data_IF_904411032096
#
_entry.id   IF_904411032096
#
_cell.length_a   1.000
_cell.length_b   1.000
_cell.length_c   1.000
_cell.angle_alpha   90.00
_cell.angle_beta   90.00
_cell.angle_gamma   90.00
#
_symmetry.space_group_name_H-M   'P 1'
#
loop_
_entity.id
_entity.type
_entity.pdbx_description
1 polymer ?
#
# COMPACT_ATOMS: atom_id res chain seq x y z
N UNK A 1 19.52 46.24 33.23
CA UNK A 1 19.29 45.49 34.19
C UNK A 1 18.36 44.43 33.16
N UNK A 2 18.80 43.01 33.11
CA UNK A 2 18.10 42.02 32.23
C UNK A 2 17.21 41.51 33.24
N UNK A 3 15.64 41.49 32.71
CA UNK A 3 14.62 40.91 33.11
C UNK A 3 14.13 40.21 31.96
N UNK A 4 14.17 38.62 32.41
CA UNK A 4 13.88 37.04 31.87
C UNK A 4 12.43 36.86 31.97
N UNK A 5 12.29 36.61 30.81
CA UNK A 5 10.75 35.50 30.39
C UNK A 5 11.45 34.14 30.69
N UNK A 6 10.24 34.21 32.20
CA UNK A 6 9.88 32.30 32.53
C UNK A 6 9.03 31.94 31.26
N UNK A 7 9.79 30.91 30.83
CA UNK A 7 8.73 30.23 29.88
C UNK A 7 7.72 29.17 30.84
N UNK A 8 6.88 28.72 29.96
CA UNK A 8 5.75 28.07 30.94
C UNK A 8 6.21 26.22 30.84
N UNK A 9 6.48 25.65 31.82
CA UNK A 9 6.62 24.37 32.00
C UNK A 9 5.72 23.12 31.09
N UNK A 10 6.26 22.57 30.02
CA UNK A 10 5.70 21.37 29.60
C UNK A 10 5.17 20.44 30.35
N UNK A 11 3.65 19.79 30.33
CA UNK A 11 3.12 18.82 30.44
C UNK A 11 3.57 17.95 30.76
N UNK A 12 3.65 16.80 31.51
CA UNK A 12 4.60 15.55 31.59
C UNK A 12 3.77 14.52 30.38
N UNK A 13 4.56 14.21 29.88
CA UNK A 13 4.26 13.48 28.74
C UNK A 13 3.04 12.35 28.97
N UNK A 14 2.16 11.46 28.74
CA UNK A 14 1.07 10.77 29.45
C UNK A 14 1.75 9.39 29.60
N UNK A 15 1.60 9.04 31.13
CA UNK A 15 2.58 7.74 31.66
C UNK A 15 2.10 6.23 31.20
N UNK A 16 1.46 6.42 29.72
CA UNK A 16 1.20 4.32 28.74
C UNK A 16 2.25 4.37 28.02
N UNK A 17 3.58 5.05 27.89
CA UNK A 17 4.64 4.75 27.23
C UNK A 17 6.13 3.76 27.92
N UNK A 18 5.66 3.28 29.07
CA UNK A 18 5.89 2.09 29.83
C UNK A 18 5.61 1.33 30.05
N UNK A 19 5.01 0.49 29.18
CA UNK A 19 4.33 -1.36 29.86
C UNK A 19 4.15 -2.11 28.32
N UNK A 20 5.01 -1.81 27.21
CA UNK A 20 5.80 -2.69 26.13
C UNK A 20 7.09 -2.11 25.51
N UNK A 21 7.81 -2.35 26.26
CA UNK A 21 9.34 -2.44 25.74
C UNK A 21 9.42 -4.27 25.23
N UNK A 22 8.42 -4.22 23.82
CA UNK A 22 8.62 -4.90 23.23
C UNK A 22 10.48 -6.21 23.46
N UNK A 23 10.98 -6.79 24.04
CA UNK A 23 12.40 -7.20 24.15
C UNK A 23 12.49 -8.35 23.28
N UNK A 24 13.46 -6.89 22.30
CA UNK A 24 14.55 -7.38 20.82
C UNK A 24 15.74 -8.20 21.36
N UNK A 25 15.79 -9.12 20.21
CA UNK A 25 15.09 -9.81 18.90
C UNK A 25 13.45 -9.77 19.21
N UNK A 26 12.66 -9.32 17.90
CA UNK A 26 11.32 -9.55 18.10
C UNK A 26 11.23 -11.11 18.01
N UNK A 27 9.77 -12.27 18.24
CA UNK A 27 9.81 -13.63 17.96
C UNK A 27 9.19 -13.43 16.48
N UNK A 28 9.55 -14.45 15.70
CA UNK A 28 9.20 -14.52 14.53
C UNK A 28 7.08 -14.41 14.36
N UNK A 29 6.46 -13.95 13.21
CA UNK A 29 4.90 -14.53 13.53
C UNK A 29 4.44 -15.53 14.36
N UNK A 30 3.76 -15.84 14.97
CA UNK A 30 2.93 -16.98 15.58
C UNK A 30 2.52 -18.11 14.43
N UNK A 31 2.04 -17.48 13.56
CA UNK A 31 1.42 -18.13 12.69
C UNK A 31 2.42 -18.92 11.59
N UNK A 32 3.52 -18.50 11.66
CA UNK A 32 4.74 -19.10 10.40
C UNK A 32 4.98 -20.65 11.21
N UNK A 33 5.32 -21.20 10.20
CA UNK A 33 5.69 -22.53 10.42
C UNK A 33 7.14 -22.33 9.54
N UNK A 34 8.16 -22.47 10.47
CA UNK A 34 9.67 -22.16 9.91
C UNK A 34 10.65 -23.53 9.18
N UNK A 35 9.32 -24.53 9.34
CA UNK A 35 10.42 -25.88 8.85
C UNK A 35 9.47 -26.19 7.39
N UNK A 36 8.09 -25.49 6.85
CA UNK A 36 7.74 -25.59 5.78
C UNK A 36 8.12 -24.60 4.79
N UNK A 37 8.71 -24.93 3.88
CA UNK A 37 9.14 -24.08 2.62
C UNK A 37 7.80 -23.85 2.00
N UNK A 38 7.48 -22.66 1.18
CA UNK A 38 7.12 -22.44 0.19
C UNK A 38 7.63 -22.58 -1.03
N UNK A 39 7.66 -23.68 -1.66
CA UNK A 39 7.77 -24.27 -3.08
C UNK A 39 7.70 -22.78 -3.98
N UNK A 40 6.02 -22.44 -4.35
CA UNK A 40 6.14 -21.41 -4.86
C UNK A 40 6.96 -20.55 -4.99
N UNK A 41 7.33 -19.73 -3.98
CA UNK A 41 7.86 -18.57 -3.92
C UNK A 41 9.57 -19.11 -4.21
N UNK A 42 9.88 -19.84 -2.86
CA UNK A 42 11.43 -20.64 -2.78
C UNK A 42 12.23 -20.90 -4.32
N UNK A 43 11.38 -21.71 -5.31
CA UNK A 43 12.05 -21.81 -6.33
C UNK A 43 11.84 -20.79 -7.78
N UNK A 44 10.56 -20.01 -7.66
CA UNK A 44 11.38 -18.50 -8.62
C UNK A 44 12.26 -18.06 -7.79
N UNK A 45 12.13 -17.63 -6.97
CA UNK A 45 13.17 -17.37 -6.32
C UNK A 45 14.45 -16.96 -6.47
N UNK A 46 14.70 -18.39 -6.01
CA UNK A 46 15.90 -19.02 -6.57
C UNK A 46 16.42 -19.66 -7.91
N UNK A 47 15.56 -19.63 -8.65
CA UNK A 47 15.79 -19.55 -9.93
C UNK A 47 16.15 -17.96 -10.71
N UNK A 48 15.44 -17.13 -10.58
CA UNK A 48 15.37 -16.13 -11.34
C UNK A 48 17.05 -15.81 -10.78
N UNK A 49 17.20 -15.94 -9.81
CA UNK A 49 18.63 -15.36 -8.95
C UNK A 49 19.81 -16.00 -10.15
N UNK A 50 19.41 -17.52 -9.90
CA UNK A 50 20.84 -18.34 -10.82
C UNK A 50 20.75 -17.96 -12.11
N UNK A 51 19.68 -17.67 -12.97
CA UNK A 51 19.64 -17.04 -14.05
C UNK A 51 20.32 -15.64 -14.08
N UNK A 52 19.93 -14.96 -13.10
CA UNK A 52 20.66 -13.75 -13.24
C UNK A 52 21.73 -13.58 -13.03
N UNK A 53 22.86 -14.34 -12.91
CA UNK A 53 24.33 -14.68 -12.37
C UNK A 53 24.26 -14.91 -14.22
N UNK A 54 23.88 -15.36 -15.54
CA UNK A 54 24.22 -15.08 -17.09
C UNK A 54 25.08 -13.95 -17.23
N UNK A 55 24.95 -12.91 -16.47
CA UNK A 55 25.06 -11.70 -16.88
C UNK A 55 26.56 -11.28 -16.64
N UNK A 56 27.35 -12.46 -16.04
CA UNK A 56 28.91 -12.28 -15.87
C UNK A 56 29.04 -13.53 -17.26
N UNK A 57 28.67 -13.74 -17.64
CA UNK A 57 29.15 -14.25 -19.07
C UNK A 57 29.14 -14.04 -20.39
N UNK A 58 30.26 -13.46 -20.44
CA UNK A 58 30.55 -12.31 -21.45
C UNK A 58 29.90 -12.41 -23.27
N UNK A 59 29.62 -13.73 -23.42
CA UNK A 59 28.45 -13.67 -24.91
C UNK A 59 27.15 -13.32 -24.37
N UNK A 60 26.52 -12.91 -23.26
CA UNK A 60 25.60 -12.48 -22.71
C UNK A 60 25.45 -11.01 -22.94
N UNK A 61 26.53 -10.60 -22.64
CA UNK A 61 26.78 -9.02 -22.96
C UNK A 61 26.26 -8.34 -23.79
N UNK A 62 24.99 -7.25 -23.58
CA UNK A 62 24.82 -6.00 -24.57
C UNK A 62 24.49 -4.90 -23.80
N UNK A 63 24.73 -3.55 -24.59
CA UNK A 63 24.45 -2.21 -24.06
C UNK A 63 23.03 -2.05 -24.00
N UNK A 64 22.87 -2.82 -25.13
CA UNK A 64 20.90 -2.66 -24.85
C UNK A 64 20.43 -3.72 -23.93
N UNK A 65 20.25 -4.82 -23.60
CA UNK A 65 20.47 -5.36 -22.65
C UNK A 65 20.59 -4.85 -20.96
N UNK A 66 21.33 -4.17 -20.87
CA UNK A 66 22.06 -2.81 -19.77
C UNK A 66 21.07 -1.79 -19.51
N UNK A 67 21.04 -1.20 -20.65
CA UNK A 67 19.82 -0.17 -20.99
C UNK A 67 18.40 -0.57 -20.96
N UNK A 68 18.18 -1.80 -20.95
CA UNK A 68 16.76 -2.21 -20.81
C UNK A 68 16.46 -2.68 -19.47
N UNK A 69 17.99 -3.30 -18.39
CA UNK A 69 17.73 -2.99 -17.25
C UNK A 69 17.78 -2.06 -16.56
N UNK A 70 18.61 -1.10 -16.43
CA UNK A 70 17.93 0.30 -15.97
C UNK A 70 17.24 0.75 -16.47
N UNK A 71 16.24 0.92 -17.23
CA UNK A 71 15.31 1.39 -17.49
C UNK A 71 14.15 0.66 -16.94
N UNK A 72 14.22 -0.76 -17.02
CA UNK A 72 13.28 -1.44 -16.99
C UNK A 72 12.93 -1.46 -14.71
N UNK A 73 14.04 -1.21 -13.91
CA UNK A 73 14.00 -1.22 -12.69
C UNK A 73 13.12 0.31 -12.38
N UNK A 74 13.33 1.23 -13.02
CA UNK A 74 12.19 1.78 -13.08
C UNK A 74 11.11 1.70 -13.20
N UNK A 75 10.93 1.41 -14.43
CA UNK A 75 9.41 1.14 -14.85
C UNK A 75 8.61 0.29 -14.25
N UNK A 76 9.32 -1.11 -14.10
CA UNK A 76 8.48 -1.89 -13.50
C UNK A 76 8.37 -1.65 -11.96
N UNK A 77 9.69 -0.69 -11.07
CA UNK A 77 9.86 -0.44 -9.82
C UNK A 77 8.55 0.41 -9.70
N UNK A 78 8.16 1.64 -10.55
CA UNK A 78 7.09 1.98 -10.46
C UNK A 78 5.73 1.44 -10.59
N UNK A 79 5.50 0.35 -11.75
CA UNK A 79 4.80 -0.80 -10.96
C UNK A 79 4.21 -1.07 -9.65
N UNK A 80 5.05 -1.42 -8.94
CA UNK A 80 5.01 -1.44 -7.47
C UNK A 80 4.52 -0.76 -6.98
N UNK A 81 5.41 0.62 -6.62
CA UNK A 81 5.70 2.29 -6.02
C UNK A 81 3.89 3.07 -6.32
N UNK A 82 3.90 2.74 -7.83
CA UNK A 82 2.36 3.59 -7.77
C UNK A 82 0.95 2.69 -7.54
N UNK A 83 1.24 1.65 -8.48
CA UNK A 83 0.57 0.44 -8.70
C UNK A 83 -0.26 0.03 -7.32
N UNK A 84 0.64 -1.02 -7.28
CA UNK A 84 0.37 -2.14 -5.79
C UNK A 84 0.19 -0.83 -4.46
N UNK A 85 0.88 -0.18 -3.85
CA UNK A 85 1.78 0.45 -2.73
C UNK A 85 0.70 1.50 -2.83
N UNK A 86 0.62 2.79 -3.64
CA UNK A 86 -0.21 4.17 -3.74
C UNK A 86 -1.13 4.01 -4.12
N UNK A 87 -1.61 3.36 -5.18
CA UNK A 87 -3.14 3.74 -5.31
C UNK A 87 -3.81 2.20 -4.67
N UNK A 88 -2.76 0.79 -5.06
CA UNK A 88 -3.90 -0.09 -4.42
C UNK A 88 -4.11 -0.85 -2.88
N UNK A 89 -2.97 -0.43 -2.19
CA UNK A 89 -2.86 -0.35 -0.64
C UNK A 89 -3.33 1.00 0.08
N UNK A 90 -3.08 2.00 -0.61
CA UNK A 90 -3.61 3.02 0.64
C UNK A 90 -4.61 4.35 -0.26
N UNK A 91 -4.80 4.06 -1.73
CA UNK A 91 -5.62 4.79 -1.89
C UNK A 91 -5.37 6.40 -2.37
N UNK A 92 -4.16 6.42 -2.32
CA UNK A 92 -3.37 7.79 -2.21
C UNK A 92 -4.00 8.67 -2.95
N UNK A 93 -4.12 7.97 -4.83
CA UNK A 93 -4.80 8.61 -5.65
C UNK A 93 -5.75 8.09 -6.76
N UNK A 94 -6.36 8.75 -7.61
CA UNK A 94 -7.71 8.01 -8.66
C UNK A 94 -7.01 8.31 -10.09
N UNK A 95 -7.58 7.00 -10.81
CA UNK A 95 -7.38 6.46 -11.96
C UNK A 95 -7.87 5.98 -13.05
N UNK A 96 -8.18 6.20 -14.09
CA UNK A 96 -8.76 5.33 -14.63
C UNK A 96 -8.34 3.86 -14.97
N UNK A 97 -9.55 3.14 -15.13
CA UNK A 97 -9.39 1.95 -14.54
C UNK A 97 -8.10 1.14 -15.78
N UNK A 98 -8.46 1.52 -16.63
CA UNK A 98 -7.09 0.51 -17.38
C UNK A 98 -5.54 1.07 -17.51
N UNK A 99 -5.67 1.99 -16.86
CA UNK A 99 -4.03 2.43 -16.23
C UNK A 99 -3.49 1.83 -14.70
N UNK A 100 -5.00 1.55 -13.94
CA UNK A 100 -5.32 1.07 -12.33
C UNK A 100 -4.37 -0.53 -13.41
N UNK A 101 -5.36 -1.20 -14.55
CA UNK A 101 -5.25 -3.17 -14.60
C UNK A 101 -3.60 -2.74 -15.30
N UNK A 102 -3.40 -2.01 -16.27
CA UNK A 102 -2.02 -1.75 -16.70
C UNK A 102 -0.63 -1.52 -15.72
N UNK A 103 -1.07 -0.75 -14.38
CA UNK A 103 -0.08 -0.96 -13.28
C UNK A 103 0.27 -2.15 -13.09
N UNK A 104 -1.10 -3.09 -12.87
CA UNK A 104 -1.30 -4.07 -12.10
C UNK A 104 -0.73 -5.21 -12.92
N UNK A 105 -0.83 -5.26 -14.26
CA UNK A 105 -0.28 -6.07 -14.89
C UNK A 105 1.42 -6.04 -14.89
N UNK A 106 2.26 -4.97 -14.93
CA UNK A 106 3.37 -4.30 -14.85
C UNK A 106 4.38 -5.23 -13.13
N UNK A 107 3.10 -5.13 -12.37
CA UNK A 107 3.90 -5.60 -11.18
C UNK A 107 3.82 -6.71 -11.02
N UNK A 108 2.76 -7.62 -11.70
CA UNK A 108 2.95 -9.28 -11.85
C UNK A 108 3.96 -9.50 -12.67
N UNK A 109 4.71 -8.80 -13.68
CA UNK A 109 5.71 -8.94 -13.97
C UNK A 109 6.96 -8.71 -13.22
N UNK A 110 6.98 -8.28 -11.78
CA UNK A 110 7.86 -8.41 -10.71
C UNK A 110 7.84 -9.81 -10.25
N UNK A 111 7.05 -10.36 -10.10
CA UNK A 111 6.48 -11.57 -9.25
C UNK A 111 6.54 -11.55 -7.66
N UNK A 112 5.96 -9.93 -7.20
CA UNK A 112 5.85 -9.87 -5.93
C UNK A 112 4.29 -9.86 -5.48
N UNK A 113 4.03 -11.36 -5.55
CA UNK A 113 2.57 -11.78 -5.82
C UNK A 113 1.39 -11.17 -6.36
N UNK A 114 0.58 -11.60 -6.29
CA UNK A 114 -1.15 -10.99 -6.64
C UNK A 114 -1.72 -9.45 -6.21
N UNK A 115 -2.41 -9.02 -6.65
CA UNK A 115 -2.67 -7.26 -6.38
C UNK A 115 -3.40 -7.65 -4.43
N UNK A 116 -4.38 -8.52 -4.46
CA UNK A 116 -4.96 -8.74 -3.05
C UNK A 116 -4.13 -9.48 -2.29
N UNK A 117 -3.35 -10.28 -2.19
CA UNK A 117 -1.86 -10.84 -1.43
C UNK A 117 -0.78 -9.63 -0.93
N UNK A 118 -0.32 -9.24 -2.29
CA UNK A 118 0.63 -7.83 -1.53
C UNK A 118 -0.41 -7.01 -0.95
N UNK A 119 -1.06 -6.03 -1.42
CA UNK A 119 -1.86 -5.55 -0.57
C UNK A 119 -2.51 -5.85 0.95
N UNK A 120 -2.84 -7.83 1.18
CA UNK A 120 -3.35 -7.62 1.97
C UNK A 120 -2.19 -7.44 3.21
N UNK A 121 -0.97 -7.99 2.98
CA UNK A 121 -0.10 -8.46 3.36
C UNK A 121 0.86 -6.75 4.00
N UNK A 122 0.76 -5.91 3.04
CA UNK A 122 1.03 -4.58 3.37
C UNK A 122 0.62 -4.16 4.31
N UNK A 123 -0.88 -3.82 4.03
CA UNK A 123 -2.04 -3.41 4.91
C UNK A 123 -1.54 -4.25 6.63
N UNK A 124 -1.53 -5.52 7.12
CA UNK A 124 -1.32 -6.29 7.87
C UNK A 124 0.14 -5.82 8.50
N UNK A 125 1.02 -5.36 8.05
CA UNK A 125 2.28 -5.07 8.03
C UNK A 125 2.17 -3.56 8.59
N UNK A 126 1.41 -2.49 8.29
CA UNK A 126 0.93 -1.19 8.64
C UNK A 126 0.15 -1.09 10.06
N UNK A 127 -0.83 -1.97 9.98
CA UNK A 127 -1.52 -2.52 11.31
C UNK A 127 -0.92 -3.37 12.58
N UNK A 128 0.45 -3.33 12.15
CA UNK A 128 1.38 -4.48 13.46
C UNK A 128 2.44 -4.64 13.06
N UNK A 129 2.52 -2.81 12.69
CA UNK A 129 4.31 -2.68 12.28
C UNK A 129 5.23 -2.84 12.95
N UNK A 130 6.23 -3.45 13.11
CA UNK A 130 7.14 -3.94 14.11
C UNK A 130 6.60 -4.50 15.47
N UNK A 131 5.64 -4.79 15.10
CA UNK A 131 5.25 -5.97 16.52
C UNK A 131 5.13 -7.38 16.17
N UNK A 132 5.14 -8.74 16.97
CA UNK A 132 5.19 -9.76 16.69
C UNK A 132 4.25 -10.19 15.33
N UNK A 133 3.14 -9.88 15.08
CA UNK A 133 2.13 -10.17 13.90
C UNK A 133 2.86 -9.11 12.31
N UNK A 134 3.63 -8.86 12.67
CA UNK A 134 4.56 -8.43 11.80
C UNK A 134 4.68 -9.17 10.54
N UNK A 135 4.60 -9.39 9.19
CA UNK A 135 4.75 -10.78 8.33
C UNK A 135 6.51 -10.64 7.80
N UNK A 136 6.98 -9.30 8.45
CA UNK A 136 8.29 -8.62 7.58
C UNK A 136 9.16 -8.09 8.35
N UNK A 137 8.99 -7.33 9.95
CA UNK A 137 9.92 -6.89 10.52
C UNK A 137 10.96 -7.02 10.64
N UNK A 138 12.22 -6.43 10.19
CA UNK A 138 14.05 -6.96 10.07
C UNK A 138 14.25 -7.18 11.85
N UNK A 139 13.47 -6.81 13.04
CA UNK A 139 13.53 -6.79 14.26
C UNK A 139 13.63 -8.33 15.12
N UNK A 140 12.95 -9.12 14.11
CA UNK A 140 13.37 -10.57 14.19
C UNK A 140 14.30 -10.87 13.39
N UNK A 141 15.40 -10.86 12.59
CA UNK A 141 16.40 -10.35 12.14
C UNK A 141 16.17 -9.94 10.79
N UNK A 142 17.91 -8.97 10.42
CA UNK A 142 17.54 -8.44 9.35
C UNK A 142 17.12 -9.64 7.84
N UNK A 143 17.60 -10.67 7.62
CA UNK A 143 17.43 -11.40 6.82
C UNK A 143 15.55 -11.75 6.87
N UNK A 144 15.31 -11.78 8.00
CA UNK A 144 13.79 -12.41 8.39
C UNK A 144 13.05 -11.30 7.65
N UNK A 145 12.95 -10.09 7.71
CA UNK A 145 12.62 -8.82 7.13
C UNK A 145 13.26 -8.28 5.41
N UNK A 146 14.16 -8.99 4.77
CA UNK A 146 14.13 -8.27 4.17
C UNK A 146 13.72 -10.52 2.94
N UNK A 147 14.18 -10.91 3.18
CA UNK A 147 13.68 -12.35 2.21
C UNK A 147 12.86 -13.58 2.68
N UNK A 148 13.43 -13.94 3.96
CA UNK A 148 13.31 -15.08 4.59
C UNK A 148 11.79 -15.27 5.09
N UNK A 149 10.94 -14.07 5.11
CA UNK A 149 9.66 -13.61 5.56
C UNK A 149 8.62 -14.57 4.57
N UNK A 150 8.85 -14.41 3.31
CA UNK A 150 8.25 -14.55 1.94
C UNK A 150 8.46 -16.36 1.85
N UNK A 151 9.69 -16.78 2.31
CA UNK A 151 9.94 -18.56 1.69
C UNK A 151 9.21 -19.16 2.53
N UNK A 152 8.74 -18.65 3.68
CA UNK A 152 7.81 -19.68 4.59
C UNK A 152 6.65 -19.66 5.06
N UNK A 153 6.17 -20.82 5.18
CA UNK A 153 4.77 -20.42 5.04
C UNK A 153 4.26 -19.93 6.29
N UNK A 154 3.32 -19.00 6.37
CA UNK A 154 2.69 -18.43 7.46
C UNK A 154 1.28 -18.28 7.00
N UNK A 155 0.26 -19.08 7.87
CA UNK A 155 -0.66 -19.33 7.68
C UNK A 155 -1.81 -18.16 7.22
N UNK A 156 -1.68 -17.02 8.59
CA UNK A 156 -2.24 -15.53 7.81
C UNK A 156 -2.14 -15.08 6.64
N UNK A 157 -1.45 -15.33 6.38
CA UNK A 157 -0.88 -14.56 4.82
C UNK A 157 -1.12 -15.24 3.79
N UNK A 158 -2.26 -16.18 4.22
CA UNK A 158 -2.50 -17.27 3.06
C UNK A 158 -4.33 -17.59 3.45
N UNK A 159 -4.85 -17.50 4.40
CA UNK A 159 -5.96 -17.77 4.81
C UNK A 159 -7.04 -16.68 3.92
N UNK A 160 -8.47 -17.25 4.10
CA UNK A 160 -9.42 -16.09 3.71
C UNK A 160 -9.80 -15.09 4.09
N UNK A 161 -9.75 -15.00 5.63
CA UNK A 161 -10.22 -14.12 6.33
C UNK A 161 -9.07 -13.02 6.44
N UNK A 162 -7.91 -13.29 6.01
CA UNK A 162 -6.91 -12.08 5.47
C UNK A 162 -7.26 -11.10 4.86
N UNK A 163 -7.49 -12.17 3.28
CA UNK A 163 -8.55 -10.96 2.38
C UNK A 163 -9.47 -10.49 2.78
N UNK A 164 -10.73 -11.10 3.44
CA UNK A 164 -11.87 -10.56 3.75
C UNK A 164 -11.58 -9.43 4.65
N UNK A 165 -10.48 -9.15 5.73
CA UNK A 165 -9.85 -8.28 6.41
C UNK A 165 -9.34 -6.76 5.63
N UNK A 166 -8.21 -7.31 5.02
CA UNK A 166 -7.55 -6.32 4.50
C UNK A 166 -7.28 -5.77 2.95
N UNK A 167 -7.73 -7.40 2.38
CA UNK A 167 -8.36 -6.77 0.84
C UNK A 167 -9.31 -6.90 0.16
N UNK A 168 -10.38 -6.56 0.67
CA UNK A 168 -11.85 -7.12 0.51
C UNK A 168 -12.02 -6.04 -0.67
N UNK A 169 -11.98 -4.72 -0.58
CA UNK A 169 -12.13 -3.84 -1.71
C UNK A 169 -11.30 -4.32 -3.28
N UNK A 170 -10.13 -4.91 -2.88
CA UNK A 170 -9.46 -5.34 -4.17
C UNK A 170 -10.00 -6.19 -4.74
N UNK A 171 -10.47 -7.26 -4.17
CA UNK A 171 -11.63 -8.88 -4.43
C UNK A 171 -12.60 -8.40 -5.01
N UNK A 172 -13.68 -7.38 -5.12
CA UNK A 172 -14.23 -6.87 -5.58
C UNK A 172 -14.22 -6.39 -7.37
N UNK A 173 -12.89 -6.55 -7.40
CA UNK A 173 -12.92 -5.75 -9.16
C UNK A 173 -12.96 -7.49 -9.70
N UNK A 174 -13.45 -7.98 -10.78
CA UNK A 174 -13.76 -8.99 -11.14
C UNK A 174 -12.20 -9.34 -11.91
N UNK A 175 -11.47 -8.80 -12.46
CA UNK A 175 -10.20 -8.68 -12.54
C UNK A 175 -9.24 -9.24 -12.07
N UNK A 176 -9.10 -8.50 -10.85
CA UNK A 176 -8.36 -8.79 -9.19
C UNK A 176 -8.76 -10.40 -8.70
N UNK A 177 -10.22 -10.64 -8.93
CA UNK A 177 -10.48 -11.68 -8.19
C UNK A 177 -10.43 -12.70 -9.47
N UNK A 178 -10.10 -12.58 -10.83
CA UNK A 178 -9.85 -13.83 -11.57
C UNK A 178 -8.27 -14.11 -11.52
N UNK A 179 -7.73 -13.22 -11.35
CA UNK A 179 -6.15 -13.31 -10.97
C UNK A 179 -5.40 -14.77 -9.64
N UNK A 180 -6.58 -14.00 -8.12
CA UNK A 180 -6.87 -14.05 -7.07
C UNK A 180 -6.94 -15.46 -6.86
N UNK A 181 -8.03 -16.56 -8.14
CA UNK A 181 -8.42 -17.79 -8.00
C UNK A 181 -7.40 -18.47 -8.52
N UNK A 182 -6.41 -17.80 -9.54
CA UNK A 182 -5.28 -18.77 -9.90
C UNK A 182 -3.92 -18.66 -9.24
N UNK A 183 -3.63 -19.62 -8.29
CA UNK A 183 -2.47 -18.97 -7.32
C UNK A 183 -1.04 -18.97 -8.66
N UNK A 184 -1.29 -19.52 -9.81
CA UNK A 184 -0.48 -19.63 -10.96
C UNK A 184 -0.23 -17.96 -11.58
N UNK A 185 -1.22 -17.03 -11.50
CA UNK A 185 -1.40 -16.24 -12.58
C UNK A 185 -0.32 -15.56 -12.65
N UNK A 186 0.77 -15.16 -11.40
CA UNK A 186 2.03 -14.07 -11.51
C UNK A 186 3.06 -14.59 -12.35
N UNK A 187 3.07 -16.06 -12.34
CA UNK A 187 4.03 -16.52 -12.77
C UNK A 187 3.57 -16.94 -14.52
N UNK A 188 2.62 -16.86 -14.76
CA UNK A 188 1.73 -16.59 -16.19
C UNK A 188 2.63 -15.42 -16.66
N UNK A 189 2.29 -14.14 -16.35
CA UNK A 189 2.50 -12.83 -16.69
C UNK A 189 3.91 -12.68 -16.64
N UNK A 190 5.31 -13.00 -16.19
CA UNK A 190 6.26 -13.35 -15.93
C UNK A 190 6.81 -14.09 -17.17
N UNK A 191 5.98 -15.60 -17.36
CA UNK A 191 6.73 -16.25 -18.49
C UNK A 191 6.07 -15.29 -20.22
N UNK A 192 5.05 -14.33 -19.85
CA UNK A 192 4.51 -14.09 -20.97
C UNK A 192 5.04 -12.86 -21.48
N UNK A 193 5.93 -12.04 -20.47
CA UNK A 193 7.17 -10.91 -20.78
C UNK A 193 8.04 -12.01 -21.42
N UNK A 194 8.60 -12.69 -20.68
CA UNK A 194 9.76 -13.34 -21.00
C UNK A 194 9.96 -13.79 -22.43
N UNK A 195 8.89 -13.97 -22.92
CA UNK A 195 8.77 -14.73 -24.36
C UNK A 195 8.36 -13.47 -25.13
N UNK A 196 8.12 -12.52 -24.43
CA UNK A 196 7.50 -11.31 -25.66
C UNK A 196 9.09 -10.40 -25.47
N UNK A 197 9.93 -10.59 -24.27
CA UNK A 197 11.47 -10.04 -24.61
C UNK A 197 12.22 -10.74 -25.62
N UNK A 198 12.56 -12.28 -25.55
CA UNK A 198 13.02 -13.05 -25.91
C UNK A 198 12.29 -12.73 -28.03
N UNK A 199 10.99 -12.58 -28.12
CA UNK A 199 10.35 -12.54 -29.19
C UNK A 199 10.78 -11.80 -29.93
N UNK A 200 10.78 -10.09 -29.03
CA UNK A 200 11.26 -8.87 -29.75
C UNK A 200 12.49 -8.81 -29.83
N UNK A 201 13.42 -8.93 -29.03
CA UNK A 201 15.09 -9.26 -29.07
C UNK A 201 15.45 -9.91 -30.21
N UNK A 202 14.70 -11.04 -30.47
CA UNK A 202 15.10 -12.06 -31.93
C UNK A 202 14.78 -11.59 -33.02
N UNK A 203 13.45 -10.86 -33.04
CA UNK A 203 13.13 -10.52 -34.24
C UNK A 203 13.78 -8.69 -34.70
N UNK A 204 14.17 -8.02 -34.00
CA UNK A 204 14.77 -6.83 -34.08
C UNK A 204 16.56 -7.30 -34.53
N UNK A 205 17.10 -8.27 -34.11
CA UNK A 205 18.05 -8.75 -33.93
C UNK A 205 18.07 -9.43 -35.48
N UNK A 206 17.35 -9.93 -36.21
CA UNK A 206 17.68 -10.68 -37.39
C UNK A 206 17.49 -9.51 -38.43
N UNK A 207 17.65 -7.93 -38.32
CA UNK A 207 17.71 -6.99 -39.13
C UNK A 207 19.09 -7.11 -39.23
N UNK A 208 19.93 -7.65 -38.47
CA UNK A 208 21.37 -6.71 -38.53
C UNK A 208 22.32 -8.56 -38.29
N UNK A 209 21.77 -9.29 -38.15
CA UNK A 209 22.58 -10.59 -37.99
C UNK A 209 22.14 -11.94 -38.43
N UNK A 210 22.63 -12.84 -38.09
CA UNK A 210 22.33 -14.59 -38.82
C UNK A 210 21.28 -14.64 -37.45
N UNK A 211 20.37 -16.17 -38.00
CA UNK A 211 19.38 -16.90 -36.75
C UNK A 211 20.39 -16.82 -35.49
N UNK A 212 21.96 -17.20 -35.22
CA UNK A 212 22.43 -17.37 -34.20
C UNK A 212 22.73 -16.48 -33.26
N UNK A 213 23.49 -15.67 -34.06
CA UNK A 213 23.66 -13.89 -33.48
C UNK A 213 21.87 -13.42 -32.83
N UNK A 214 20.80 -13.33 -33.01
CA UNK A 214 19.50 -12.99 -32.95
C UNK A 214 19.40 -14.04 -32.00
N UNK A 215 19.56 -15.21 -31.76
CA UNK A 215 19.28 -15.85 -30.39
C UNK A 215 20.26 -15.44 -29.25
N UNK A 216 21.50 -15.32 -29.30
CA UNK A 216 22.13 -14.40 -28.55
C UNK A 216 21.74 -13.64 -28.25
N UNK A 217 21.61 -12.09 -28.99
CA UNK A 217 21.09 -11.40 -28.37
C UNK A 217 19.29 -11.24 -27.99
N UNK A 218 18.74 -12.33 -28.50
CA UNK A 218 17.44 -12.36 -27.59
C UNK A 218 18.08 -12.76 -26.50
N UNK A 219 18.50 -13.91 -25.94
CA UNK A 219 18.75 -13.86 -24.66
C UNK A 219 19.56 -13.09 -23.65
N UNK A 220 20.46 -12.70 -24.36
CA UNK A 220 21.34 -11.58 -23.55
C UNK A 220 19.89 -10.35 -23.14
N UNK A 221 19.00 -9.53 -23.54
CA UNK A 221 17.81 -8.56 -23.63
C UNK A 221 17.25 -9.50 -22.65
N UNK A 222 16.84 -10.71 -22.83
CA UNK A 222 15.90 -11.63 -21.92
C UNK A 222 16.87 -11.84 -20.07
N UNK A 223 17.99 -11.89 -20.30
CA UNK A 223 18.67 -11.99 -19.17
C UNK A 223 19.03 -10.63 -18.28
N UNK A 224 19.06 -9.77 -18.96
CA UNK A 224 19.35 -8.30 -18.52
C UNK A 224 17.86 -7.71 -18.06
N UNK A 225 16.85 -7.30 -19.35
CA UNK A 225 15.69 -6.89 -18.90
C UNK A 225 14.61 -7.38 -18.30
N UNK A 226 14.69 -9.10 -17.68
CA UNK A 226 14.13 -9.65 -17.26
C UNK A 226 14.35 -9.98 -16.14
N UNK A 227 15.60 -10.62 -15.82
CA UNK A 227 16.23 -11.97 -14.81
C UNK A 227 16.65 -10.79 -13.66
N UNK A 228 17.78 -10.00 -14.10
CA UNK A 228 18.37 -9.09 -13.67
C UNK A 228 17.58 -7.88 -13.20
N UNK A 229 17.39 -7.59 -13.89
CA UNK A 229 16.16 -6.47 -13.48
C UNK A 229 15.24 -6.59 -12.44
N UNK A 230 14.39 -8.14 -12.37
CA UNK A 230 13.35 -8.51 -11.72
C UNK A 230 14.33 -8.66 -10.19
N UNK A 231 15.59 -8.92 -10.01
CA UNK A 231 16.06 -9.29 -8.97
C UNK A 231 16.53 -7.92 -8.29
N UNK A 232 17.04 -7.03 -8.93
CA UNK A 232 17.49 -5.78 -8.48
C UNK A 232 15.93 -5.18 -7.97
N UNK A 233 14.59 -5.26 -8.34
CA UNK A 233 13.53 -4.98 -7.97
C UNK A 233 13.41 -5.37 -6.71
N UNK A 234 13.23 -6.76 -6.50
CA UNK A 234 12.80 -7.35 -5.76
C UNK A 234 13.96 -6.91 -3.79
N UNK A 235 15.05 -6.57 -4.49
CA UNK A 235 16.31 -6.12 -3.54
C UNK A 235 15.76 -5.06 -3.13
N UNK A 236 15.34 -3.97 -4.03
CA UNK A 236 14.63 -2.50 -3.33
C UNK A 236 13.78 -2.33 -2.87
N UNK A 237 12.74 -3.39 -3.05
CA UNK A 237 11.31 -3.65 -2.45
C UNK A 237 11.63 -4.33 -1.21
N UNK A 238 12.39 -5.33 -1.17
CA UNK A 238 12.84 -5.94 0.07
C UNK A 238 13.84 -4.80 0.94
N UNK A 239 14.65 -4.19 0.41
CA UNK A 239 15.19 -2.98 1.34
C UNK A 239 14.32 -2.17 1.97
N UNK A 240 13.48 -1.61 1.28
CA UNK A 240 12.12 -0.72 1.92
C UNK A 240 11.83 -1.62 3.29
N UNK A 241 11.28 -3.16 3.60
CA UNK A 241 11.15 -3.98 4.80
C UNK A 241 11.94 -3.52 5.73
N UNK A 242 13.59 -3.96 5.07
CA UNK A 242 14.50 -4.52 6.18
C UNK A 242 15.19 -2.84 6.69
N UNK A 243 15.83 -2.43 5.77
CA UNK A 243 16.87 -0.91 5.82
C UNK A 243 16.46 0.30 6.28
N UNK A 244 14.74 0.67 6.08
CA UNK A 244 14.29 1.56 6.60
C UNK A 244 13.48 1.15 8.06
N UNK A 245 13.23 -0.06 8.64
CA UNK A 245 12.99 -0.42 9.82
C UNK A 245 14.25 -0.27 10.58
N UNK A 246 15.50 -0.48 10.15
CA UNK A 246 16.93 -0.29 11.11
C UNK A 246 17.80 0.72 10.90
N UNK A 247 17.32 1.51 9.82
CA UNK A 247 18.52 2.64 9.64
C UNK A 247 18.35 3.82 8.83
N UNK A 248 18.47 5.23 9.62
CA UNK A 248 18.01 6.43 9.11
C UNK A 248 17.95 7.62 10.18
N UNK A 249 16.63 8.53 9.77
CA UNK A 249 16.35 9.51 10.48
C UNK A 249 15.10 9.39 10.91
N UNK A 250 14.30 10.30 11.82
CA UNK A 250 12.84 9.92 11.95
C UNK A 250 12.21 11.82 11.78
N UNK A 251 11.47 12.13 11.12
CA UNK A 251 10.71 13.50 11.07
C UNK A 251 9.46 13.12 12.49
N UNK A 252 8.43 12.28 12.13
CA UNK A 252 7.59 12.26 13.03
C UNK A 252 7.97 10.94 14.60
N UNK A 253 7.02 11.06 15.45
CA UNK A 253 6.97 9.80 16.63
C UNK A 253 6.19 9.47 16.57
N UNK A 254 6.40 7.86 15.78
CA UNK A 254 5.70 6.87 15.31
C UNK A 254 5.85 5.96 16.37
N UNK A 255 4.85 4.52 16.75
CA UNK A 255 5.27 3.57 18.15
C UNK A 255 5.95 2.40 17.33
N UNK A 256 6.20 2.75 16.05
CA UNK A 256 7.02 1.60 15.43
C UNK A 256 8.68 1.95 14.94
N UNK A 257 8.91 0.89 14.20
CA UNK A 257 10.55 1.77 13.98
C UNK A 257 11.35 2.16 12.69
N UNK A 258 10.46 2.59 11.95
CA UNK A 258 10.46 2.80 10.56
C UNK A 258 11.08 4.31 10.81
N UNK A 259 12.16 4.39 9.39
CA UNK A 259 12.91 5.17 9.88
C UNK A 259 13.19 6.01 7.89
N UNK A 260 13.24 7.23 7.72
CA UNK A 260 13.71 7.88 6.64
C UNK A 260 14.90 7.47 6.08
N UNK A 261 15.11 6.48 4.83
CA UNK A 261 16.48 5.83 4.76
C UNK A 261 16.74 7.01 3.00
N UNK A 262 18.11 7.45 3.13
CA UNK A 262 18.22 8.51 2.22
C UNK A 262 18.48 7.78 0.76
N UNK A 263 19.41 6.77 0.74
CA UNK A 263 19.92 5.63 -0.12
C UNK A 263 18.63 4.74 -0.47
N UNK A 264 17.94 3.65 0.24
CA UNK A 264 16.16 3.26 0.01
C UNK A 264 15.51 4.66 -0.87
N UNK A 265 15.53 5.72 -0.32
CA UNK A 265 14.84 6.78 -1.27
C UNK A 265 15.24 7.07 -2.70
N UNK A 266 16.24 6.60 -2.96
CA UNK A 266 17.13 7.12 -4.30
C UNK A 266 16.70 6.16 -4.61
N UNK A 267 16.50 4.73 -4.62
CA UNK A 267 16.64 3.53 -5.14
C UNK A 267 15.37 2.73 -5.22
N UNK A 268 14.26 3.17 -4.47
CA UNK A 268 12.64 3.11 -4.77
C UNK A 268 11.97 3.95 -4.79
N UNK A 269 12.72 5.39 -5.72
CA UNK A 269 11.97 6.44 -6.12
C UNK A 269 11.28 7.11 -4.86
N UNK A 270 11.45 7.25 -3.97
CA UNK A 270 10.58 7.86 -3.12
C UNK A 270 10.11 6.94 -1.74
N UNK A 271 10.58 5.53 -1.99
CA UNK A 271 9.75 4.59 -1.39
C UNK A 271 10.50 4.48 0.12
N UNK A 272 12.12 4.81 0.33
CA UNK A 272 12.78 5.37 1.51
C UNK A 272 12.41 6.29 2.60
N UNK A 273 11.38 7.25 2.40
CA UNK A 273 11.01 7.98 2.95
C UNK A 273 9.94 7.44 4.04
N UNK A 274 10.15 6.09 5.00
CA UNK A 274 9.39 5.80 5.51
C UNK A 274 8.84 5.88 6.62
N UNK A 275 9.32 6.58 7.68
CA UNK A 275 8.99 7.27 8.66
C UNK A 275 7.71 8.19 8.71
N UNK A 276 8.22 8.69 7.35
CA UNK A 276 6.71 9.73 6.23
C UNK A 276 5.70 9.16 6.12
N UNK A 277 6.14 7.89 5.72
CA UNK A 277 4.88 7.41 5.00
C UNK A 277 3.99 6.63 5.98
N UNK A 278 5.15 6.05 7.22
CA UNK A 278 4.11 5.54 8.10
C UNK A 278 3.44 6.61 9.16
N UNK A 279 4.02 7.38 9.14
CA UNK A 279 3.43 8.65 9.81
C UNK A 279 1.80 9.37 9.51
N UNK A 280 2.30 9.11 7.99
CA UNK A 280 0.53 9.37 6.76
C UNK A 280 0.33 8.57 5.88
N UNK A 281 0.01 7.69 6.03
CA UNK A 281 0.41 6.10 4.97
C UNK A 281 -1.05 6.57 3.59
N UNK A 282 -1.36 7.75 3.89
CA UNK A 282 -2.75 8.11 2.72
C UNK A 282 -2.45 9.24 1.89
N UNK A 283 -1.17 9.96 2.72
CA UNK A 283 -0.48 10.61 1.83
C UNK A 283 -0.11 10.13 0.27
N UNK A 284 -0.26 10.81 -0.63
CA UNK A 284 0.19 10.70 -1.96
C UNK A 284 1.80 10.94 -2.11
N UNK A 285 2.24 11.50 -1.22
CA UNK A 285 3.64 12.01 -1.27
C UNK A 285 4.41 11.66 -0.25
N UNK A 286 5.39 10.68 0.07
CA UNK A 286 6.66 10.41 1.03
C UNK A 286 7.23 11.21 1.65
N UNK A 287 7.53 12.71 0.29
CA UNK A 287 8.50 13.82 0.71
C UNK A 287 7.59 14.92 1.76
N UNK A 288 8.23 14.85 3.12
CA UNK A 288 7.73 15.95 4.03
C UNK A 288 8.57 17.17 4.21
N UNK A 289 9.98 16.84 3.96
CA UNK A 289 10.61 18.26 3.83
C UNK A 289 11.13 18.24 2.09
N UNK A 290 12.08 19.85 1.92
CA UNK A 290 11.74 20.34 0.90
C UNK A 290 13.22 19.21 0.03
N UNK A 291 13.65 19.00 0.35
CA UNK A 291 15.42 18.18 -0.14
C UNK A 291 14.79 16.14 -0.20
N UNK A 292 13.75 15.74 0.21
CA UNK A 292 12.77 14.41 0.39
C UNK A 292 12.67 14.61 -0.59
N UNK A 293 13.66 14.20 -1.93
CA UNK A 293 12.93 13.54 -3.47
C UNK A 293 12.23 12.71 -3.63
N UNK A 294 11.01 12.28 -4.07
CA UNK A 294 9.97 11.52 -4.39
C UNK A 294 9.70 11.70 -5.85
N UNK A 295 10.39 10.59 -6.33
CA UNK A 295 10.59 10.92 -7.84
C UNK A 295 9.12 10.04 -8.10
N UNK A 296 8.53 8.90 -8.01
CA UNK A 296 7.09 8.84 -7.72
C UNK A 296 5.84 10.13 -7.86
N UNK A 297 6.06 10.42 -6.92
CA UNK A 297 4.93 11.72 -6.37
C UNK A 297 5.06 12.82 -7.68
N UNK A 298 6.19 12.89 -8.26
CA UNK A 298 6.62 14.31 -8.94
C UNK A 298 6.09 12.94 -10.35
N UNK A 299 6.36 11.93 -10.88
CA UNK A 299 5.40 11.38 -11.82
C UNK A 299 4.06 11.75 -11.54
N UNK A 300 3.27 11.04 -10.68
CA UNK A 300 1.85 11.10 -10.48
C UNK A 300 1.58 12.68 -11.05
N UNK A 301 2.35 13.49 -10.23
CA UNK A 301 1.86 15.19 -10.86
C UNK A 301 2.14 15.36 -11.98
N UNK A 302 2.90 14.73 -13.26
CA UNK A 302 3.04 15.25 -13.81
C UNK A 302 1.69 14.25 -15.03
N UNK A 303 1.62 13.18 -14.62
CA UNK A 303 0.67 12.57 -15.48
C UNK A 303 -0.70 12.80 -14.62
N UNK A 304 -1.08 13.83 -14.00
CA UNK A 304 -2.13 14.74 -13.67
C UNK A 304 -2.51 15.75 -14.60
N UNK A 305 -1.44 16.71 -14.95
CA UNK A 305 -1.40 17.66 -16.20
C UNK A 305 -1.74 16.85 -17.42
N UNK A 306 -1.89 15.50 -17.75
CA UNK A 306 -2.64 15.46 -18.75
C UNK A 306 -3.98 14.44 -18.44
N UNK A 307 -3.99 14.26 -17.36
CA UNK A 307 -5.55 13.66 -16.74
C UNK A 307 -5.66 12.24 -16.65
N UNK A 308 -4.27 11.76 -16.49
CA UNK A 308 -3.90 10.35 -16.15
C UNK A 308 -4.52 9.99 -14.17
N UNK A 309 -4.37 10.82 -13.72
CA UNK A 309 -4.60 10.61 -12.14
C UNK A 309 -4.89 12.29 -11.49
N UNK A 310 -5.66 12.17 -10.48
CA UNK A 310 -6.51 12.84 -9.93
C UNK A 310 -6.61 12.56 -8.50
N UNK A 311 -7.05 13.69 -8.13
CA UNK A 311 -7.41 13.37 -6.18
C UNK A 311 -6.62 13.10 -5.53
N UNK A 312 -5.22 13.78 -6.03
CA UNK A 312 -3.82 13.36 -5.18
C UNK A 312 -4.16 13.82 -3.68
N UNK A 313 -3.78 12.66 -2.61
CA UNK A 313 -4.66 12.72 -1.38
C UNK A 313 -3.25 13.66 -0.63
N UNK A 314 -3.55 14.69 -0.19
CA UNK A 314 -2.98 15.90 -0.10
C UNK A 314 -2.27 14.95 1.95
N UNK A 315 -0.85 15.99 2.65
CA UNK A 315 -0.84 15.97 3.70
C UNK A 315 -2.22 15.74 4.68
N UNK A 316 -2.24 14.88 5.87
CA UNK A 316 -2.81 14.54 7.08
C UNK A 316 -3.18 15.99 7.49
N UNK A 317 -2.29 17.00 7.46
CA UNK A 317 -2.85 18.08 8.46
C UNK A 317 -3.91 19.07 6.93
N UNK A 318 -3.47 19.29 5.94
CA UNK A 318 -4.56 19.69 5.23
C UNK A 318 -5.79 18.62 4.83
N UNK A 319 -5.94 17.60 4.99
CA UNK A 319 -7.00 16.71 4.74
C UNK A 319 -7.72 17.23 5.91
N UNK A 320 -7.29 17.06 6.94
CA UNK A 320 -7.73 17.69 9.02
C UNK A 320 -8.56 19.53 8.46
N UNK A 321 -7.64 20.07 8.14
CA UNK A 321 -8.11 21.04 7.91
C UNK A 321 -9.25 21.45 7.10
N UNK A 322 -9.43 20.32 5.44
CA UNK A 322 -10.36 20.21 5.36
C UNK A 322 -11.61 19.74 5.13
N UNK A 323 -11.30 18.89 6.46
CA UNK A 323 -12.71 18.23 6.70
C UNK A 323 -13.50 18.87 7.90
N UNK A 324 -12.49 19.61 8.69
CA UNK A 324 -13.14 20.48 9.86
C UNK A 324 -13.75 21.88 9.08
N UNK A 325 -13.30 22.21 7.91
CA UNK A 325 -14.22 23.07 6.91
C UNK A 325 -15.77 23.08 6.96
N UNK A 326 -15.37 21.31 5.51
CA UNK A 326 -16.18 21.36 5.27
C UNK A 326 -17.60 20.68 6.24
N UNK A 327 -17.35 20.56 7.88
CA UNK A 327 -18.49 20.29 9.00
C UNK A 327 -19.01 21.42 9.20
N UNK A 328 -18.08 22.11 9.44
CA UNK A 328 -18.40 23.79 9.92
C UNK A 328 -19.07 24.18 8.52
N UNK A 329 -18.89 24.23 7.40
CA UNK A 329 -20.40 24.18 6.11
C UNK A 329 -21.96 23.88 6.57
N UNK A 330 -21.30 21.93 6.77
CA UNK A 330 -23.12 21.74 7.15
C UNK A 330 -23.65 21.92 8.05
N UNK A 331 -22.38 22.40 9.37
CA UNK A 331 -23.39 23.07 10.43
C UNK A 331 -23.89 24.35 9.97
N UNK A 332 -23.49 25.13 9.35
CA UNK A 332 -24.18 26.79 8.93
C UNK A 332 -25.31 26.43 8.24
N UNK A 333 -25.07 24.92 7.20
CA UNK A 333 -25.89 25.15 6.56
C UNK A 333 -27.39 24.29 7.11
N UNK A 334 -27.28 23.62 7.91
CA UNK A 334 -28.37 23.30 8.47
C UNK A 334 -29.04 24.49 9.49
N UNK A 335 -28.07 25.24 10.41
CA UNK A 335 -28.98 26.14 10.75
C UNK A 335 -29.63 27.18 10.06
N UNK A 336 -28.90 27.47 8.60
CA UNK A 336 -30.10 27.96 7.97
C UNK A 336 -31.45 27.64 7.26
N UNK A 337 -31.27 26.80 7.00
CA UNK A 337 -32.29 25.17 7.12
C UNK A 337 -33.09 25.37 8.45
N UNK A 338 -33.08 25.37 9.49
CA UNK A 338 -33.59 25.48 10.60
C UNK A 338 -34.53 26.61 10.99
N UNK A 339 -33.82 27.64 10.26
CA UNK A 339 -34.03 29.31 10.24
C UNK A 339 -34.97 29.50 9.29
N UNK A 340 -35.39 28.59 8.64
CA UNK A 340 -36.05 29.09 7.41
C UNK A 340 -37.14 28.25 7.44
N UNK A 341 -37.68 27.58 8.67
CA UNK A 341 -39.10 27.04 9.02
C UNK A 341 -39.95 28.19 8.96
N UNK A 342 -41.15 28.64 8.09
CA UNK A 342 -41.55 29.68 8.80
C UNK A 342 -42.69 29.24 9.78
N UNK A 343 -42.95 30.49 10.49
CA UNK A 343 -43.92 30.38 11.80
C UNK A 343 -45.45 30.36 11.39
N UNK A 344 -45.86 28.77 11.12
CA UNK A 344 -47.01 28.78 10.73
C UNK A 344 -47.77 27.90 11.47
N UNK A 345 -48.24 28.40 12.87
CA UNK A 345 -49.49 28.01 13.15
C UNK A 345 -49.46 28.93 14.81
N UNK A 346 -50.05 30.43 14.90
CA UNK A 346 -50.77 30.44 15.33
C UNK A 346 -52.09 29.60 16.03
N UNK A 347 -52.43 28.63 16.70
CA UNK A 347 -54.00 28.04 16.78
C UNK A 347 -54.50 29.37 17.40
N UNK A 348 -55.97 29.97 16.69
CA UNK A 348 -56.53 31.18 17.40
C UNK A 348 -56.97 30.29 18.35
N UNK A 349 -57.21 31.25 19.40
CA UNK A 349 -57.57 30.92 20.80
C UNK A 349 -59.53 31.69 20.62
N UNK A 350 -60.16 30.52 20.66
CA UNK A 350 -61.57 31.14 20.24
C UNK A 350 -62.38 29.77 20.57
N UNK A 351 -62.59 29.19 21.77
CA UNK A 351 -63.87 28.79 21.71
C UNK A 351 -64.32 28.67 23.31
N UNK A 352 -65.96 28.83 23.76
CA UNK A 352 -65.60 29.11 25.07
C UNK A 352 -65.98 27.28 25.86
N UNK A 353 -66.20 28.06 27.22
CA UNK A 353 -66.17 26.79 28.22
C UNK A 353 -67.59 26.51 28.36
N UNK A 354 -67.96 24.99 28.52
CA UNK A 354 -68.96 24.60 28.74
C UNK A 354 -68.74 23.21 30.20
N UNK A 355 -69.60 23.07 30.58
CA UNK A 355 -69.34 22.76 32.11
C UNK A 355 -70.26 21.47 31.92
N UNK A 356 -69.19 20.49 33.06
CA UNK A 356 -69.91 19.31 33.59
C UNK A 356 -70.97 18.20 33.17
N UNK A 357 -70.34 16.95 33.31
CA UNK A 357 -71.20 15.86 34.06
C UNK A 357 -70.55 14.37 34.61
N UNK A 358 -70.55 14.42 35.51
CA UNK A 358 -70.53 12.92 36.07
C UNK A 358 -70.73 11.65 35.46
N UNK A 359 -70.10 10.23 35.25
CA UNK A 359 -70.53 9.10 34.96
C UNK A 359 -69.67 8.18 35.02
N UNK A 360 -69.51 7.56 36.64
CA UNK A 360 -68.72 6.67 36.87
C UNK A 360 -69.45 5.00 36.66
N UNK A 361 -68.71 4.06 35.96
CA UNK A 361 -69.12 2.34 35.98
C UNK A 361 -68.17 1.87 34.93
N UNK A 362 -67.45 0.35 35.09
CA UNK A 362 -67.39 -0.69 35.55
C UNK A 362 -66.84 -1.68 34.97
N UNK A 363 -66.20 -2.64 35.57
CA UNK A 363 -65.48 -3.86 35.13
C UNK A 363 -64.75 -3.96 34.24
N UNK A 364 -63.44 -4.47 34.18
CA UNK A 364 -62.88 -5.31 33.91
C UNK A 364 -62.92 -6.11 32.68
N UNK A 365 -61.94 -7.65 32.26
CA UNK A 365 -61.06 -7.23 31.52
C UNK A 365 -61.21 -8.48 30.09
N UNK A 366 -59.90 -8.68 29.20
CA UNK A 366 -59.38 -9.87 28.77
C UNK A 366 -58.34 -9.83 27.92
N UNK A 367 -57.42 -10.55 27.66
CA UNK A 367 -56.76 -11.45 27.33
C UNK A 367 -55.95 -10.84 25.68
N UNK A 368 -55.12 -10.67 25.53
CA UNK A 368 -53.80 -11.50 24.75
C UNK A 368 -53.61 -11.58 23.29
N UNK A 369 -53.08 -11.94 22.61
CA UNK A 369 -52.54 -12.95 21.89
C UNK A 369 -50.83 -12.07 21.08
N UNK A 370 -50.04 -11.97 20.77
CA UNK A 370 -48.57 -12.41 19.93
C UNK A 370 -48.87 -11.41 19.02
N UNK A 371 -47.31 -10.82 18.65
CA UNK A 371 -46.40 -10.91 17.66
C UNK A 371 -47.07 -11.21 16.15
N UNK A 372 -45.88 -10.18 15.36
CA UNK A 372 -45.17 -10.64 14.30
C UNK A 372 -44.53 -9.58 14.55
#
# INVERSE_FOLDING_TARGET
MRCTSTAPATAPAPLRSLLTTASLPLPRPPATNPVELLVRYTVPIVTVHLLALLVFVPVFFSWTGVILCVAGVHVFGQTITMGYHRLLAHRSFDTPRWFEHTLVLGALCCLEDSPARWTATHRMHHAHSDEAEDPHSPLVTFLWGHVWWVMVRNRDLHHRTNYDKYARDILRDPFYMWIEKNAWSPLWFYLAQCAIYVGAGFAVALAWTDVTGAALFATSVLIWGVFLRTVIVWHITWSVNSLTHMFGYRNHDTEEHSQNNWLVALVAAGEGWHNNHHADPACCTNQHRWWELDVTYWELRAMSLVGLTSNLSPRREVRAAEAIAAAAARAKAKLVDSAAVPAGNRVDANAPKASASEGAREAEPVSTVHSS
#
